data_IF_714681049633
#
_entry.id   IF_714681049633
#
_cell.length_a   1.000
_cell.length_b   1.000
_cell.length_c   1.000
_cell.angle_alpha   90.00
_cell.angle_beta   90.00
_cell.angle_gamma   90.00
#
_symmetry.space_group_name_H-M   'P 1'
#
loop_
_entity.id
_entity.type
_entity.pdbx_description
1 polymer ?
#
# COMPACT_ATOMS: atom_id res chain seq x y z
N UNK A 1 -1.33 27.67 15.43
CA UNK A 1 -0.62 27.12 14.48
C UNK A 1 0.31 26.24 15.24
N UNK A 2 0.57 25.45 14.08
CA UNK A 2 1.34 24.30 14.63
C UNK A 2 2.85 24.38 14.55
N UNK A 3 2.96 25.40 14.65
CA UNK A 3 4.75 25.15 14.95
C UNK A 3 5.65 25.35 13.89
N UNK A 4 4.44 25.17 12.85
CA UNK A 4 5.57 25.01 11.34
C UNK A 4 5.51 26.21 10.91
N UNK A 5 6.58 27.14 9.92
CA UNK A 5 6.92 28.25 9.62
C UNK A 5 6.25 28.56 8.55
N UNK A 6 5.85 29.17 7.48
CA UNK A 6 5.31 29.17 5.76
C UNK A 6 6.96 28.48 5.25
N UNK A 7 7.46 29.06 5.84
CA UNK A 7 9.28 28.54 5.28
C UNK A 7 9.44 27.12 5.50
N UNK A 8 8.89 26.33 6.13
CA UNK A 8 9.69 25.02 6.85
C UNK A 8 8.95 24.15 5.60
N UNK A 9 7.57 24.54 4.88
CA UNK A 9 7.13 23.67 3.88
C UNK A 9 6.51 24.46 2.79
N UNK A 10 6.68 23.98 1.23
CA UNK A 10 5.89 25.13 0.15
C UNK A 10 4.27 24.25 0.00
N UNK A 11 4.07 25.07 -0.54
CA UNK A 11 2.62 24.63 -1.75
C UNK A 11 3.02 23.71 -2.02
N UNK A 12 4.17 23.47 -2.95
CA UNK A 12 4.50 22.55 -3.87
C UNK A 12 4.17 21.38 -3.22
N UNK A 13 5.31 20.93 -1.94
CA UNK A 13 5.33 19.86 -1.05
C UNK A 13 4.43 19.51 -0.46
N UNK A 14 3.09 20.84 0.01
CA UNK A 14 1.76 20.05 0.49
C UNK A 14 1.11 19.74 -0.46
N UNK A 15 0.86 19.88 -2.22
CA UNK A 15 0.56 19.09 -3.14
C UNK A 15 0.65 17.76 -3.32
N UNK A 16 2.12 17.48 -2.82
CA UNK A 16 2.91 16.29 -3.31
C UNK A 16 2.66 15.35 -2.22
N UNK A 17 2.36 16.12 -0.71
CA UNK A 17 1.91 15.12 0.22
C UNK A 17 0.30 14.47 -0.08
N UNK A 18 -0.43 15.87 -0.23
CA UNK A 18 -2.05 15.34 -0.86
C UNK A 18 -2.30 14.33 -1.65
N UNK A 19 -1.33 14.72 -3.04
CA UNK A 19 -1.04 13.72 -3.93
C UNK A 19 -0.56 12.15 -3.31
N UNK A 20 0.46 11.97 -2.44
CA UNK A 20 0.80 11.12 -1.70
C UNK A 20 -0.46 9.85 -1.60
N UNK A 21 -1.39 11.01 -0.88
CA UNK A 21 -2.18 10.31 0.59
C UNK A 21 -3.39 9.94 -0.33
N UNK A 22 -3.76 10.19 -2.02
CA UNK A 22 -4.56 10.06 -2.49
C UNK A 22 -5.90 10.31 -2.30
N UNK A 23 -5.80 11.63 -1.51
CA UNK A 23 -6.99 12.71 -0.57
C UNK A 23 -7.43 11.72 0.71
N UNK A 24 -6.70 11.12 1.41
CA UNK A 24 -6.71 11.28 2.84
C UNK A 24 -6.36 11.96 3.67
N UNK A 25 -7.00 12.59 4.13
CA UNK A 25 -6.57 13.49 5.10
C UNK A 25 -5.48 13.09 6.20
N UNK A 26 -5.74 12.17 7.03
CA UNK A 26 -5.25 11.17 7.97
C UNK A 26 -3.85 11.35 7.51
N UNK A 27 -3.57 10.54 6.30
CA UNK A 27 -2.55 10.04 5.91
C UNK A 27 -1.62 11.35 5.58
N UNK A 28 -2.15 12.30 5.05
CA UNK A 28 -1.64 13.46 4.41
C UNK A 28 -0.75 14.26 5.64
N UNK A 29 -1.51 14.36 7.12
CA UNK A 29 -1.00 14.97 8.21
C UNK A 29 -0.16 13.87 8.92
N UNK A 30 -0.27 12.59 8.70
CA UNK A 30 0.74 11.65 8.99
C UNK A 30 1.97 11.63 8.37
N UNK A 31 2.07 11.75 7.27
CA UNK A 31 3.07 12.08 6.36
C UNK A 31 4.05 13.22 6.96
N UNK A 32 2.73 14.50 6.74
CA UNK A 32 3.36 15.81 7.26
C UNK A 32 4.08 15.39 8.56
N UNK A 33 3.73 15.13 9.26
CA UNK A 33 4.34 14.94 10.92
C UNK A 33 5.08 14.40 11.10
N UNK A 34 5.61 12.90 10.42
CA UNK A 34 6.99 12.19 10.00
C UNK A 34 7.83 13.04 9.42
N UNK A 35 7.91 13.86 8.09
CA UNK A 35 8.78 14.84 7.72
C UNK A 35 9.26 15.90 8.56
N UNK A 36 7.99 16.03 9.46
CA UNK A 36 8.68 17.41 10.19
C UNK A 36 9.95 16.83 11.39
N UNK A 37 9.56 15.83 11.97
CA UNK A 37 9.95 15.26 12.86
C UNK A 37 11.39 15.23 12.54
N UNK A 38 11.26 14.29 11.16
CA UNK A 38 12.70 14.03 10.56
C UNK A 38 13.63 15.60 10.23
N UNK A 39 13.16 16.53 10.36
CA UNK A 39 13.72 17.16 9.33
C UNK A 39 14.09 18.26 11.48
N UNK A 40 13.20 18.07 12.34
CA UNK A 40 13.70 18.22 13.65
C UNK A 40 15.02 17.84 14.06
N UNK A 41 14.95 16.70 14.55
CA UNK A 41 15.83 15.66 14.42
C UNK A 41 17.03 15.71 14.08
N UNK A 42 17.13 16.59 12.44
CA UNK A 42 18.51 16.74 11.76
C UNK A 42 18.60 18.39 11.89
N UNK A 43 17.77 18.95 12.62
CA UNK A 43 18.00 20.33 13.39
C UNK A 43 18.09 21.28 11.47
N UNK A 44 17.24 20.56 10.50
CA UNK A 44 16.68 21.31 9.37
C UNK A 44 16.04 22.50 9.83
N UNK A 45 15.81 23.32 9.13
CA UNK A 45 14.81 24.67 9.24
C UNK A 45 13.69 24.32 8.23
N UNK A 46 13.94 23.14 7.37
CA UNK A 46 12.90 23.03 6.47
C UNK A 46 12.86 21.86 5.67
N UNK A 47 11.51 21.43 5.69
CA UNK A 47 11.38 19.89 5.05
C UNK A 47 11.97 19.65 3.88
N UNK A 48 13.17 18.81 3.48
CA UNK A 48 13.37 18.78 2.17
C UNK A 48 12.24 17.97 1.64
N UNK A 49 12.36 17.50 0.09
CA UNK A 49 11.68 16.54 -0.66
C UNK A 49 12.23 14.82 -0.51
N UNK A 50 13.29 15.09 0.03
CA UNK A 50 13.50 13.42 0.46
C UNK A 50 13.18 13.54 1.53
N UNK A 51 12.74 13.88 2.78
CA UNK A 51 11.90 13.96 3.93
C UNK A 51 10.56 13.62 3.58
N UNK A 52 10.23 14.34 2.63
CA UNK A 52 8.73 14.03 2.39
C UNK A 52 8.73 12.53 1.53
N UNK A 53 9.19 12.45 0.85
CA UNK A 53 9.98 10.82 0.14
C UNK A 53 9.66 9.34 0.93
N UNK A 54 10.58 10.29 2.03
CA UNK A 54 11.15 8.80 3.16
C UNK A 54 9.77 8.59 3.61
N UNK A 55 9.05 9.85 4.38
CA UNK A 55 7.58 9.51 5.20
C UNK A 55 6.75 9.27 4.56
N UNK A 56 6.45 9.26 2.99
CA UNK A 56 5.47 8.61 2.25
C UNK A 56 5.75 7.36 2.23
N UNK A 57 6.92 6.89 2.04
CA UNK A 57 7.04 5.85 1.81
C UNK A 57 7.27 4.91 3.33
N UNK A 58 7.79 5.36 4.41
CA UNK A 58 7.44 4.79 5.51
C UNK A 58 5.58 4.48 5.43
N UNK A 59 5.35 5.77 5.83
CA UNK A 59 3.73 5.82 5.80
C UNK A 59 2.64 4.64 5.00
N UNK A 60 3.27 4.24 3.62
CA UNK A 60 2.68 3.32 2.75
C UNK A 60 3.02 1.92 3.49
N UNK A 61 4.18 1.70 3.91
CA UNK A 61 4.78 0.72 4.63
C UNK A 61 3.86 0.29 5.92
N UNK A 62 3.89 0.88 6.59
CA UNK A 62 3.13 1.07 7.55
C UNK A 62 1.58 0.30 7.49
N UNK A 63 0.86 1.18 6.57
CA UNK A 63 -0.58 0.90 6.13
C UNK A 63 -0.73 -0.61 5.85
N UNK A 64 0.71 -0.64 4.50
CA UNK A 64 0.34 -1.99 3.88
C UNK A 64 0.56 -3.65 5.45
N UNK A 65 1.41 -2.87 6.41
CA UNK A 65 1.55 -3.83 6.75
C UNK A 65 0.45 -3.99 8.45
N UNK A 66 -0.03 -3.07 8.44
CA UNK A 66 -1.63 -2.99 9.04
C UNK A 66 -2.48 -3.73 8.86
N UNK A 67 -2.59 -3.37 6.94
CA UNK A 67 -3.73 -4.38 6.58
C UNK A 67 -3.02 -5.65 6.10
N UNK A 68 -1.99 -5.91 6.14
CA UNK A 68 -1.56 -7.34 6.36
C UNK A 68 -1.74 -8.00 7.67
N UNK A 69 -1.76 -7.54 8.76
CA UNK A 69 -2.06 -8.16 9.74
C UNK A 69 -3.46 -8.23 10.01
N UNK A 70 -4.18 -7.42 9.65
CA UNK A 70 -5.73 -7.57 9.93
C UNK A 70 -6.18 -8.46 9.34
N UNK A 71 -5.59 -9.32 7.80
CA UNK A 71 -5.92 -10.34 7.28
C UNK A 71 -6.23 -11.83 7.99
N UNK A 72 -7.47 -11.72 7.65
CA UNK A 72 -7.70 -13.22 8.35
C UNK A 72 -6.83 -14.96 7.75
N UNK A 73 -7.46 -15.65 8.42
CA UNK A 73 -6.21 -16.99 8.09
C UNK A 73 -6.39 -16.92 6.39
N UNK A 74 -7.44 -17.46 6.09
CA UNK A 74 -7.87 -17.57 4.67
C UNK A 74 -7.20 -16.61 3.94
N UNK A 75 -7.24 -15.23 3.89
CA UNK A 75 -6.75 -14.48 3.47
C UNK A 75 -5.44 -14.27 3.14
N UNK A 76 -4.88 -14.77 4.80
CA UNK A 76 -3.59 -14.45 4.40
C UNK A 76 -2.98 -15.69 3.46
N UNK A 77 -3.63 -16.61 3.57
CA UNK A 77 -3.17 -17.86 2.33
C UNK A 77 -3.24 -17.60 0.81
N UNK A 78 -3.97 -16.78 0.76
CA UNK A 78 -4.62 -16.35 -0.38
C UNK A 78 -3.26 -15.17 -1.11
N UNK A 79 -2.72 -14.17 -0.20
CA UNK A 79 -2.15 -13.20 -0.32
C UNK A 79 -0.76 -13.75 -0.61
N UNK A 80 -0.47 -15.17 0.44
CA UNK A 80 0.66 -15.97 0.08
C UNK A 80 0.65 -16.48 -1.09
N UNK A 81 -0.20 -17.20 -1.64
CA UNK A 81 -0.08 -17.66 -2.66
C UNK A 81 0.38 -17.02 -3.87
N UNK A 82 -0.20 -15.73 -3.92
CA UNK A 82 0.33 -14.46 -5.08
C UNK A 82 1.73 -14.40 -4.50
N UNK A 83 2.08 -13.96 -3.47
CA UNK A 83 3.56 -13.79 -3.21
C UNK A 83 4.57 -14.94 -3.91
N UNK A 84 4.05 -16.09 -3.16
CA UNK A 84 5.11 -17.40 -3.71
C UNK A 84 5.03 -17.61 -5.26
N UNK A 85 4.01 -17.85 -5.91
CA UNK A 85 3.83 -18.15 -7.19
C UNK A 85 3.70 -17.00 -8.55
N UNK A 86 3.74 -15.55 -7.75
CA UNK A 86 3.95 -14.38 -9.16
C UNK A 86 2.58 -13.99 -9.74
N UNK A 87 2.42 -13.76 -10.90
CA UNK A 87 1.24 -13.19 -11.29
C UNK A 87 0.14 -14.46 -11.53
N UNK A 88 -1.22 -14.98 -10.70
CA UNK A 88 -1.75 -15.53 -11.29
C UNK A 88 -3.74 -15.61 -11.46
N UNK A 89 -4.26 -16.07 -12.50
CA UNK A 89 -6.05 -15.75 -12.30
C UNK A 89 -6.00 -16.20 -10.86
N UNK A 90 -7.40 -16.11 -11.05
CA UNK A 90 -8.21 -16.21 -10.00
C UNK A 90 -8.61 -17.93 -10.19
N UNK A 91 -8.71 -18.47 -10.85
CA UNK A 91 -9.26 -20.11 -10.76
C UNK A 91 -7.47 -20.46 -10.54
N UNK A 92 -6.57 -20.43 -10.79
CA UNK A 92 -5.36 -21.07 -9.94
C UNK A 92 -4.84 -20.49 -8.83
N UNK A 93 -5.34 -19.33 -8.84
CA UNK A 93 -5.54 -19.13 -6.80
C UNK A 93 -6.27 -19.90 -6.00
N UNK A 94 -7.62 -20.25 -6.56
CA UNK A 94 -8.47 -20.83 -6.35
C UNK A 94 -7.86 -22.35 -5.89
N UNK A 95 -7.27 -22.69 -6.88
CA UNK A 95 -6.64 -24.25 -7.12
C UNK A 95 -5.96 -24.18 -5.40
N UNK A 96 -4.31 -23.78 -6.06
CA UNK A 96 -3.30 -23.50 -4.68
C UNK A 96 -4.52 -23.17 -3.22
N UNK A 97 -5.28 -22.38 -3.35
CA UNK A 97 -5.97 -22.01 -2.11
C UNK A 97 -6.79 -24.10 -1.34
N UNK A 98 -7.16 -24.43 -2.05
CA UNK A 98 -8.08 -25.21 -2.01
C UNK A 98 -6.91 -26.31 -1.21
N UNK A 99 -5.48 -26.76 -2.09
CA UNK A 99 -5.02 -28.07 -1.68
C UNK A 99 -4.42 -27.39 -0.61
N UNK A 100 -4.29 -25.89 -0.32
CA UNK A 100 -3.33 -25.81 1.21
C UNK A 100 -4.27 -25.21 2.46
N UNK A 101 -5.31 -25.24 2.39
CA UNK A 101 -6.27 -25.04 3.17
C UNK A 101 -7.20 -26.74 3.60
N UNK A 102 -7.96 -27.02 4.61
CA UNK A 102 -8.25 -28.09 5.34
C UNK A 102 -10.03 -27.42 4.76
N UNK A 103 -10.52 -26.26 5.22
CA UNK A 103 -11.65 -26.00 4.80
C UNK A 103 -12.00 -24.57 3.81
N UNK A 104 -11.81 -24.80 2.35
CA UNK A 104 -11.27 -23.97 1.76
C UNK A 104 -12.80 -23.21 1.65
N UNK A 105 -12.81 -22.02 1.36
CA UNK A 105 -14.20 -21.03 0.93
C UNK A 105 -14.50 -21.00 -0.05
N UNK A 106 -15.22 -20.81 -1.37
CA UNK A 106 -16.72 -20.50 -2.02
C UNK A 106 -15.14 -19.86 -3.35
N UNK A 107 -14.82 -20.19 -4.32
CA UNK A 107 -14.65 -19.18 -5.50
C UNK A 107 -14.86 -18.23 -5.36
N UNK A 108 -16.60 -17.82 -5.06
CA UNK A 108 -16.42 -16.33 -4.82
C UNK A 108 -16.06 -15.32 -3.79
N UNK A 109 -16.10 -16.36 -2.65
CA UNK A 109 -15.29 -15.64 -1.13
C UNK A 109 -14.02 -15.41 -1.84
N UNK A 110 -13.20 -16.22 -2.57
CA UNK A 110 -11.92 -15.90 -2.94
C UNK A 110 -11.91 -14.87 -3.65
N UNK A 111 -12.69 -14.74 -4.68
CA UNK A 111 -12.60 -13.32 -5.56
C UNK A 111 -12.79 -11.99 -4.67
N UNK A 112 -13.93 -12.14 -3.72
CA UNK A 112 -14.34 -11.02 -2.73
C UNK A 112 -12.46 -10.74 -1.63
N UNK A 113 -11.93 -12.15 -1.47
CA UNK A 113 -10.34 -11.38 -1.01
C UNK A 113 -10.21 -11.01 -1.97
N UNK A 114 -10.07 -11.55 -2.87
CA UNK A 114 -8.63 -11.10 -3.86
C UNK A 114 -9.08 -9.07 -4.36
N UNK A 115 -9.94 -8.67 -4.21
CA UNK A 115 -10.65 -7.35 -4.39
C UNK A 115 -10.32 -7.08 -3.28
N UNK A 116 -11.24 -7.30 -2.14
CA UNK A 116 -10.59 -6.53 -0.99
C UNK A 116 -8.78 -5.85 -1.02
N UNK A 117 -8.09 -7.16 -0.86
CA UNK A 117 -6.54 -7.20 -1.06
C UNK A 117 -6.22 -5.89 -1.99
N UNK A 118 -6.89 -5.72 -3.26
CA UNK A 118 -6.58 -4.71 -4.36
C UNK A 118 -6.86 -3.36 -3.88
N UNK A 119 -7.88 -3.33 -3.13
CA UNK A 119 -8.59 -2.16 -2.67
C UNK A 119 -7.25 -1.82 -1.29
N UNK A 120 -6.94 -2.25 -0.77
CA UNK A 120 -6.16 -2.43 -0.16
C UNK A 120 -4.48 -2.00 -0.25
N UNK A 121 -4.22 -2.34 -1.77
CA UNK A 121 -2.95 -2.00 -2.54
C UNK A 121 -2.02 -2.94 -1.85
N UNK A 122 -2.70 -4.55 -1.29
CA UNK A 122 -1.40 -5.49 -1.42
C UNK A 122 -1.49 -6.36 -2.32
N UNK A 123 -2.14 -6.38 -3.07
CA UNK A 123 -2.31 -6.71 -4.36
C UNK A 123 -2.73 -5.74 -5.76
N UNK A 124 -2.56 -6.17 -7.12
CA UNK A 124 -2.13 -5.58 -7.97
C UNK A 124 -3.39 -6.17 -8.91
N UNK A 125 -4.35 -5.84 -10.11
CA UNK A 125 -5.32 -6.50 -10.87
C UNK A 125 -4.91 -6.04 -12.05
N UNK A 126 -4.41 -7.20 -13.08
CA UNK A 126 -4.00 -6.83 -14.24
C UNK A 126 -4.97 -7.48 -15.24
N UNK A 127 -5.39 -7.06 -16.78
CA UNK A 127 -5.78 -7.60 -17.52
C UNK A 127 -7.59 -7.66 -17.59
N UNK A 128 -7.98 -7.69 -18.43
CA UNK A 128 -9.44 -7.81 -18.69
C UNK A 128 -10.21 -8.90 -17.36
N UNK A 129 -11.58 -9.00 -17.06
CA UNK A 129 -11.94 -9.73 -16.59
C UNK A 129 -12.10 -11.29 -16.81
N UNK A 130 -11.54 -11.55 -17.99
CA UNK A 130 -11.30 -13.01 -18.45
C UNK A 130 -10.08 -13.17 -18.52
N UNK A 131 -9.28 -12.12 -18.66
CA UNK A 131 -8.33 -12.31 -18.74
C UNK A 131 -6.74 -12.17 -17.31
N UNK A 132 -7.93 -11.83 -16.34
CA UNK A 132 -7.04 -10.83 -15.29
C UNK A 132 -6.25 -12.19 -14.39
N UNK A 133 -5.21 -11.22 -13.97
CA UNK A 133 -4.36 -11.61 -13.25
C UNK A 133 -3.90 -11.32 -11.98
N UNK A 134 -3.53 -11.32 -11.02
CA UNK A 134 -3.43 -10.80 -9.44
C UNK A 134 -1.87 -10.90 -9.41
N UNK A 135 -1.09 -9.72 -8.85
CA UNK A 135 0.26 -10.06 -8.08
C UNK A 135 0.04 -9.48 -7.14
N UNK A 136 1.40 -9.54 -6.76
CA UNK A 136 1.93 -8.44 -5.69
C UNK A 136 2.31 -6.83 -5.74
N UNK A 137 1.60 -6.33 -4.86
CA UNK A 137 2.66 -5.08 -5.11
C UNK A 137 3.56 -4.54 -4.68
N UNK A 138 4.62 -4.71 -5.34
CA UNK A 138 6.05 -4.45 -4.90
C UNK A 138 6.10 -2.94 -4.65
N UNK A 139 6.80 -2.31 -3.61
CA UNK A 139 7.51 -1.18 -3.44
C UNK A 139 7.87 -0.64 -4.73
N UNK A 140 9.17 -0.95 -4.65
CA UNK A 140 10.15 -0.89 -5.98
C UNK A 140 9.53 -0.55 -7.77
N UNK A 141 7.86 -2.19 -7.65
CA UNK A 141 7.77 -1.46 -9.08
C UNK A 141 6.58 -0.61 -8.91
N UNK A 142 5.97 0.21 -7.82
CA UNK A 142 5.23 1.24 -7.43
C UNK A 142 5.88 2.44 -8.04
N UNK A 143 6.87 2.80 -8.63
CA UNK A 143 7.53 3.90 -8.69
C UNK A 143 6.35 4.64 -9.87
N UNK A 144 6.73 5.66 -10.09
CA UNK A 144 5.64 6.10 -11.44
C UNK A 144 6.93 6.32 -12.49
N UNK A 145 8.09 5.98 -12.65
CA UNK A 145 8.97 6.36 -13.37
C UNK A 145 8.59 5.62 -15.43
N UNK A 146 7.90 5.14 -15.54
CA UNK A 146 7.65 4.65 -16.79
C UNK A 146 6.61 5.22 -17.69
#
# INVERSE_FOLDING_TARGET
KWGLDEDVITDDQLYRIADAAAGDARLAIGILRTAASAADRRGADRITDEMLLDAASDARDSIRQTNLDSLTPHQRVVYDIVREHGPLGPGEIHEYYTDEVDDPRTKRTVRNYLSKMTQYNLLTAEGTSRDREYALVDPATTSPTQ
#
